data_IF_578747562279
#
_entry.id   IF_578747562279
#
_cell.length_a   1.000
_cell.length_b   1.000
_cell.length_c   1.000
_cell.angle_alpha   90.00
_cell.angle_beta   90.00
_cell.angle_gamma   90.00
#
_symmetry.space_group_name_H-M   'P 1'
#
loop_
_entity.id
_entity.type
_entity.pdbx_description
1 polymer ?
#
# COMPACT_ATOMS: atom_id res chain seq x y z
N UNK A 1 3.93 -4.28 8.10
CA UNK A 1 2.86 -4.88 7.22
C UNK A 1 1.94 -6.06 8.07
N UNK A 2 1.42 -6.73 7.76
CA UNK A 2 0.79 -7.93 7.73
C UNK A 2 1.68 -8.86 8.61
N UNK A 3 2.48 -9.23 7.76
CA UNK A 3 3.10 -9.80 8.90
C UNK A 3 3.89 -9.93 9.74
N UNK A 4 4.33 -8.62 9.67
CA UNK A 4 4.88 -7.99 11.07
C UNK A 4 4.23 -8.01 12.34
N UNK A 5 2.49 -7.66 12.03
CA UNK A 5 1.51 -7.68 13.17
C UNK A 5 1.40 -9.15 13.21
N UNK A 6 1.46 -10.30 12.37
CA UNK A 6 1.46 -11.41 12.56
C UNK A 6 2.08 -12.20 13.72
N UNK A 7 3.82 -11.85 13.25
CA UNK A 7 4.86 -11.90 14.73
C UNK A 7 4.69 -11.71 15.93
N UNK A 8 4.33 -10.20 15.68
CA UNK A 8 4.04 -9.73 17.14
C UNK A 8 3.16 -10.01 17.66
N UNK A 9 1.70 -10.88 17.16
CA UNK A 9 0.87 -11.47 18.04
C UNK A 9 1.37 -12.38 18.18
N UNK A 10 2.48 -13.12 17.23
CA UNK A 10 2.96 -14.89 17.93
C UNK A 10 4.07 -14.37 19.23
N UNK A 11 4.14 -13.62 18.70
CA UNK A 11 5.33 -13.14 20.22
C UNK A 11 4.77 -12.38 21.35
N UNK A 12 3.47 -12.21 21.34
CA UNK A 12 2.68 -11.46 22.34
C UNK A 12 3.26 -10.11 22.47
N UNK A 13 3.79 -9.52 22.02
CA UNK A 13 4.23 -8.17 22.10
C UNK A 13 3.01 -7.03 21.21
N UNK A 14 2.85 -6.23 21.45
CA UNK A 14 2.34 -5.25 20.64
C UNK A 14 2.83 -4.38 19.53
N UNK A 15 2.47 -4.43 18.75
CA UNK A 15 2.82 -3.66 17.67
C UNK A 15 3.35 -2.63 16.99
N UNK A 16 4.50 -1.71 17.17
CA UNK A 16 3.90 -0.52 17.26
C UNK A 16 3.47 0.42 15.60
N UNK A 17 2.49 1.44 15.53
CA UNK A 17 2.26 1.58 14.55
C UNK A 17 2.00 2.90 14.38
N UNK A 18 2.30 3.74 13.11
CA UNK A 18 2.22 4.84 12.51
C UNK A 18 1.55 5.40 11.39
N UNK A 19 0.08 5.95 11.71
CA UNK A 19 -0.68 6.36 10.60
C UNK A 19 0.05 7.59 10.09
N UNK A 20 0.77 8.21 8.52
CA UNK A 20 0.82 9.41 8.14
C UNK A 20 -0.71 9.80 7.59
N UNK A 21 -1.34 11.10 7.62
CA UNK A 21 -1.78 11.48 6.56
C UNK A 21 -1.48 12.69 5.81
N UNK A 22 -1.64 12.87 5.37
CA UNK A 22 -0.64 14.31 3.88
C UNK A 22 0.77 14.01 4.31
N UNK A 23 0.97 14.84 3.55
CA UNK A 23 2.79 14.74 3.07
C UNK A 23 2.96 14.75 1.37
N UNK A 24 4.24 14.45 1.37
CA UNK A 24 4.78 14.81 0.12
C UNK A 24 3.88 14.03 -0.84
N UNK A 25 3.83 14.02 -1.81
CA UNK A 25 3.07 13.10 -2.83
C UNK A 25 4.01 11.65 -3.43
N UNK A 26 5.26 11.82 -3.10
CA UNK A 26 6.10 10.64 -3.31
C UNK A 26 6.03 9.54 -2.15
N UNK A 27 5.61 9.88 -0.84
CA UNK A 27 5.19 9.27 -0.07
C UNK A 27 4.09 8.49 -0.30
N UNK A 28 3.12 9.21 -0.54
CA UNK A 28 1.54 8.85 -0.69
C UNK A 28 1.69 7.41 -1.71
N UNK A 29 1.94 7.93 -3.21
CA UNK A 29 2.66 6.88 -4.37
C UNK A 29 3.41 5.94 -4.11
N UNK A 30 4.37 6.20 -2.79
CA UNK A 30 4.76 4.74 -2.22
C UNK A 30 4.54 3.99 -1.34
N UNK A 31 3.17 4.49 -0.40
CA UNK A 31 2.51 3.45 0.27
C UNK A 31 1.87 2.55 -0.37
N UNK A 32 0.99 2.75 -1.73
CA UNK A 32 0.75 1.82 -2.47
C UNK A 32 1.07 1.05 -3.48
N UNK A 33 2.74 1.46 -3.51
CA UNK A 33 3.61 0.70 -4.22
C UNK A 33 3.30 -0.67 -4.43
N UNK A 34 3.44 -1.94 -5.35
CA UNK A 34 3.62 -3.08 -4.91
C UNK A 34 5.15 -3.48 -4.83
N UNK A 35 5.65 -2.84 -4.17
CA UNK A 35 7.11 -3.84 -3.61
C UNK A 35 7.17 -5.12 -3.11
N UNK A 36 8.91 -5.37 -3.71
CA UNK A 36 9.35 -6.57 -3.04
C UNK A 36 9.06 -6.86 -1.64
N UNK A 37 8.68 -7.79 -1.24
CA UNK A 37 9.27 -8.08 0.12
C UNK A 37 10.35 -7.66 0.86
N UNK A 38 10.81 -6.87 1.90
CA UNK A 38 11.78 -6.30 2.53
C UNK A 38 12.46 -5.01 1.27
N UNK A 39 11.74 -4.05 0.98
CA UNK A 39 11.94 -3.27 0.35
C UNK A 39 10.87 -2.04 1.08
N UNK A 40 11.74 -1.59 1.72
CA UNK A 40 11.16 -0.40 2.20
C UNK A 40 10.24 1.14 1.48
N UNK A 41 8.94 0.92 1.64
CA UNK A 41 8.26 2.12 0.90
C UNK A 41 8.87 3.75 0.98
N UNK A 42 9.32 3.83 2.37
CA UNK A 42 10.14 4.79 2.63
C UNK A 42 11.72 5.68 1.56
N UNK A 43 11.99 3.83 0.98
CA UNK A 43 12.89 3.88 0.04
C UNK A 43 12.66 4.66 -0.88
N UNK A 44 11.75 3.68 -1.54
CA UNK A 44 10.50 4.60 -3.05
C UNK A 44 10.40 6.11 -3.10
N UNK A 45 10.03 6.83 -1.58
CA UNK A 45 9.30 8.01 -1.60
C UNK A 45 10.62 8.59 -1.63
N UNK A 46 11.56 8.42 -1.03
CA UNK A 46 12.91 9.34 -0.93
C UNK A 46 13.69 9.27 -2.40
N UNK A 47 13.58 8.08 -3.33
CA UNK A 47 14.03 8.11 -4.76
C UNK A 47 12.82 9.00 -5.64
N UNK A 48 11.63 8.61 -5.28
CA UNK A 48 10.72 9.70 -6.64
C UNK A 48 10.46 10.83 -6.04
N UNK A 49 11.10 11.54 -5.02
CA UNK A 49 11.17 12.70 -4.86
C UNK A 49 12.71 13.38 -4.64
N UNK A 50 13.41 12.18 -5.33
CA UNK A 50 15.02 13.00 -5.45
C UNK A 50 15.42 13.64 -4.36
N UNK A 51 14.78 12.88 -2.92
CA UNK A 51 15.49 14.17 -1.70
C UNK A 51 15.29 12.79 -0.49
N UNK A 52 16.23 12.79 0.03
CA UNK A 52 15.51 11.58 1.50
C UNK A 52 14.65 12.26 2.03
N UNK A 53 13.55 11.54 3.17
CA UNK A 53 12.97 11.93 4.07
C UNK A 53 13.35 11.83 5.11
N UNK A 54 12.54 13.47 5.37
CA UNK A 54 12.89 13.73 6.89
C UNK A 54 12.42 12.80 8.04
N UNK A 55 13.10 12.45 8.88
CA UNK A 55 12.68 11.84 9.98
C UNK A 55 12.77 12.72 11.02
N UNK A 56 11.96 12.58 12.08
CA UNK A 56 11.12 12.68 13.72
C UNK A 56 11.56 11.81 14.59
N UNK A 57 12.18 12.08 15.86
CA UNK A 57 11.99 11.37 16.38
C UNK A 57 10.90 11.81 17.90
N UNK A 58 10.32 10.18 18.42
CA UNK A 58 9.39 10.94 19.69
C UNK A 58 10.16 10.02 21.01
N UNK A 59 10.17 10.68 22.22
CA UNK A 59 10.25 9.81 22.98
C UNK A 59 9.50 8.79 23.40
N UNK A 60 8.46 8.59 22.97
CA UNK A 60 6.97 8.01 23.51
C UNK A 60 7.21 6.86 22.08
N UNK A 61 7.66 6.58 20.97
CA UNK A 61 7.61 5.79 20.33
C UNK A 61 8.96 5.11 20.00
N UNK A 62 8.47 4.00 19.74
CA UNK A 62 10.38 3.15 19.52
C UNK A 62 11.00 2.73 18.10
N UNK A 63 10.71 3.69 17.11
CA UNK A 63 10.96 4.35 15.96
C UNK A 63 10.44 5.48 15.46
N UNK A 64 11.17 5.96 14.11
CA UNK A 64 11.48 6.92 14.01
C UNK A 64 10.00 7.60 12.74
N UNK A 65 9.75 8.41 12.80
CA UNK A 65 7.95 8.77 11.73
C UNK A 65 8.67 10.12 10.86
N UNK A 66 8.22 10.44 9.92
CA UNK A 66 8.19 10.88 8.38
C UNK A 66 7.41 12.64 9.04
N UNK A 67 8.53 13.17 9.28
CA UNK A 67 8.23 14.78 9.90
C UNK A 67 7.62 15.59 8.86
N UNK A 68 7.69 15.00 7.97
CA UNK A 68 6.81 16.20 6.60
C UNK A 68 5.41 15.69 6.26
N UNK A 69 4.86 15.57 7.35
CA UNK A 69 3.09 14.57 6.84
C UNK A 69 2.60 15.82 7.72
N UNK A 70 1.31 16.02 7.63
CA UNK A 70 0.13 16.89 8.17
C UNK A 70 -0.12 16.21 9.61
N UNK A 71 -0.56 15.07 9.69
CA UNK A 71 -0.46 14.38 10.62
C UNK A 71 0.16 13.24 10.67
N UNK A 72 0.59 12.63 12.37
CA UNK A 72 0.90 11.49 12.28
C UNK A 72 0.25 10.91 13.31
N UNK A 73 -0.61 10.20 13.29
CA UNK A 73 -1.17 9.14 14.77
C UNK A 73 -0.15 8.02 14.93
N UNK A 74 0.22 7.90 16.26
CA UNK A 74 0.97 6.79 16.86
C UNK A 74 0.26 6.14 17.84
N UNK A 75 0.61 4.78 17.99
CA UNK A 75 -0.50 4.03 18.34
C UNK A 75 0.43 2.57 18.34
N UNK A 76 -0.46 1.20 19.32
CA UNK A 76 0.48 0.18 19.51
C UNK A 76 -1.19 -0.62 18.80
N UNK A 77 -1.22 -1.56 17.76
CA UNK A 77 -2.02 -3.13 17.97
C UNK A 77 -1.54 -4.08 18.97
N UNK A 78 -2.31 -4.05 19.68
CA UNK A 78 -2.59 -5.35 20.89
C UNK A 78 -2.75 -6.51 20.36
N UNK A 79 -1.96 -8.03 20.77
CA UNK A 79 -1.78 -8.74 20.29
C UNK A 79 -3.34 -9.52 20.35
N UNK A 80 -4.01 -9.55 19.06
CA UNK A 80 -5.25 -10.66 19.25
C UNK A 80 -6.39 -9.53 19.49
N UNK A 81 -6.38 -8.30 20.11
CA UNK A 81 -7.30 -7.40 20.37
C UNK A 81 -8.26 -7.16 18.69
N UNK A 82 -9.83 -7.20 18.54
CA UNK A 82 -10.60 -7.23 17.08
C UNK A 82 -11.38 -6.32 17.67
N UNK A 83 -11.90 -5.55 17.00
CA UNK A 83 -13.21 -5.09 16.90
C UNK A 83 -13.54 -4.84 15.66
N UNK A 84 -15.10 -5.06 15.58
CA UNK A 84 -15.88 -4.44 14.44
C UNK A 84 -15.50 -3.27 13.97
N UNK A 85 -14.90 -3.53 12.04
CA UNK A 85 -14.94 -2.71 11.36
C UNK A 85 -15.79 -2.67 10.36
N UNK A 86 -16.85 -1.46 9.69
CA UNK A 86 -17.46 -1.74 8.44
C UNK A 86 -19.15 -1.96 8.63
N UNK A 87 -19.96 -1.67 8.12
CA UNK A 87 -19.57 -1.88 6.75
C UNK A 87 -19.55 -0.42 6.09
N UNK A 88 -18.58 -0.13 5.42
CA UNK A 88 -18.02 1.68 4.91
C UNK A 88 -18.01 0.90 3.24
N UNK A 89 -18.24 1.99 2.74
CA UNK A 89 -17.82 2.25 1.18
C UNK A 89 -16.67 2.29 0.90
N UNK A 90 -16.43 1.57 -0.76
CA UNK A 90 -15.45 0.92 -1.17
C UNK A 90 -15.22 1.14 -2.19
N UNK A 91 -13.90 0.73 -2.78
CA UNK A 91 -13.35 1.44 -4.18
C UNK A 91 -14.09 0.38 -5.43
N UNK A 92 -14.99 -0.42 -4.87
CA UNK A 92 -15.83 -1.09 -5.99
C UNK A 92 -16.97 -0.59 -6.24
N UNK A 93 -17.06 0.60 -5.24
CA UNK A 93 -18.45 1.23 -5.46
C UNK A 93 -19.68 0.71 -4.85
N UNK A 94 -19.73 -0.44 -3.92
CA UNK A 94 -19.85 -1.34 -2.99
C UNK A 94 -19.83 -1.16 -1.42
N UNK A 95 -20.54 -1.34 -0.64
CA UNK A 95 -20.12 -1.31 0.93
C UNK A 95 -19.69 -2.85 1.17
N UNK A 96 -18.86 -2.60 1.89
CA UNK A 96 -17.88 -3.86 2.29
C UNK A 96 -19.06 -4.17 3.64
N UNK A 97 -18.98 -5.43 4.11
CA UNK A 97 -19.10 -6.28 4.99
C UNK A 97 -18.36 -5.89 6.56
N UNK A 98 -18.89 -5.93 7.37
CA UNK A 98 -18.54 -5.63 8.62
C UNK A 98 -17.80 -6.83 9.21
N UNK A 99 -16.44 -6.81 9.69
CA UNK A 99 -15.46 -8.12 10.30
C UNK A 99 -14.63 -7.47 11.54
N UNK A 100 -14.36 -8.44 12.15
CA UNK A 100 -13.59 -8.15 13.00
C UNK A 100 -11.55 -7.78 12.32
N UNK A 101 -11.59 -6.47 12.99
CA UNK A 101 -9.86 -6.44 12.79
C UNK A 101 -8.85 -5.86 13.95
N UNK A 102 -7.87 -6.24 13.71
CA UNK A 102 -6.71 -5.46 14.21
C UNK A 102 -7.32 -3.71 14.56
N UNK A 103 -6.93 -3.90 16.12
CA UNK A 103 -7.13 -2.38 16.76
C UNK A 103 -5.84 -1.53 16.84
N UNK A 104 -5.77 -0.27 16.60
CA UNK A 104 -4.71 0.32 16.68
C UNK A 104 -5.19 1.13 18.34
N UNK A 105 -4.24 1.24 19.58
CA UNK A 105 -4.51 1.86 20.24
C UNK A 105 -3.95 3.29 20.58
N UNK A 106 -4.15 4.56 20.07
CA UNK A 106 -4.06 5.88 19.75
C UNK A 106 -2.87 6.24 21.43
N UNK A 107 -1.84 6.33 21.37
CA UNK A 107 -0.92 7.12 22.18
C UNK A 107 -0.37 8.43 22.12
N UNK A 108 -0.17 9.27 20.75
CA UNK A 108 -0.51 10.51 20.41
C UNK A 108 -0.63 10.83 19.14
N UNK A 109 -1.05 11.66 18.77
CA UNK A 109 -1.41 12.54 17.47
C UNK A 109 -0.40 14.08 17.35
N UNK A 110 0.69 13.78 16.33
CA UNK A 110 1.76 14.98 15.90
C UNK A 110 0.85 15.48 14.88
N UNK A 111 1.00 16.79 14.97
CA UNK A 111 0.82 17.81 13.40
C UNK A 111 1.34 18.79 13.31
N UNK A 112 1.33 19.60 11.95
CA UNK A 112 1.23 20.59 11.74
C UNK A 112 0.85 21.94 12.22
N UNK A 113 1.38 22.93 12.45
CA UNK A 113 0.77 24.33 13.30
C UNK A 113 -0.63 24.34 12.39
N UNK A 114 -0.55 24.37 10.99
CA UNK A 114 -1.49 24.70 9.75
C UNK A 114 -1.87 23.25 9.20
N UNK A 115 -2.02 22.23 9.98
CA UNK A 115 -2.38 20.91 8.71
C UNK A 115 -3.44 21.32 8.27
N UNK A 116 -3.29 20.55 7.18
CA UNK A 116 -4.54 20.38 6.17
C UNK A 116 -4.51 18.72 6.22
N UNK A 117 -6.34 18.76 6.19
CA UNK A 117 -6.84 17.18 6.75
C UNK A 117 -6.76 16.89 5.11
N UNK A 118 -6.12 16.38 4.13
CA UNK A 118 -6.50 15.29 2.94
C UNK A 118 -7.49 14.60 3.30
N UNK A 119 -8.76 14.73 2.85
CA UNK A 119 -10.09 14.01 2.60
C UNK A 119 -10.44 13.37 0.56
N UNK A 120 -11.02 12.12 0.76
CA UNK A 120 -11.62 11.83 -0.71
C UNK A 120 -12.68 11.22 -0.44
N UNK A 121 -13.35 10.97 -1.14
CA UNK A 121 -14.70 10.18 -0.91
C UNK A 121 -14.30 8.77 -1.90
N UNK A 122 -14.39 7.28 -1.18
CA UNK A 122 -14.07 6.37 -2.08
C UNK A 122 -15.34 5.81 -2.66
N UNK A 123 -14.92 5.17 -4.37
CA UNK A 123 -16.39 4.34 -4.72
C UNK A 123 -16.73 5.19 -6.10
N UNK A 124 -17.61 5.22 -6.70
CA UNK A 124 -17.88 5.76 -7.76
C UNK A 124 -18.88 6.94 -7.78
N UNK A 125 -18.52 8.35 -8.48
CA UNK A 125 -17.67 8.16 -9.96
C UNK A 125 -16.10 7.82 -9.43
N UNK A 126 -15.27 7.60 -10.36
CA UNK A 126 -13.92 7.55 -9.89
C UNK A 126 -13.34 8.58 -9.29
N UNK A 127 -12.21 8.36 -8.61
CA UNK A 127 -11.89 9.49 -7.32
C UNK A 127 -10.39 9.15 -7.29
N UNK A 128 -9.70 9.08 -6.68
CA UNK A 128 -7.92 9.12 -6.45
C UNK A 128 -7.59 7.80 -6.54
N UNK A 129 -7.92 6.32 -6.00
CA UNK A 129 -7.28 5.74 -6.45
C UNK A 129 -7.21 4.90 -7.88
N UNK A 130 -8.50 5.49 -9.02
CA UNK A 130 -7.83 5.15 -9.99
C UNK A 130 -7.02 6.28 -10.87
N UNK A 131 -6.85 7.39 -10.33
CA UNK A 131 -5.81 8.16 -10.29
C UNK A 131 -4.34 7.80 -9.79
N UNK A 132 -4.27 7.26 -9.13
CA UNK A 132 -3.30 6.69 -8.22
C UNK A 132 -2.67 5.70 -8.88
N UNK A 133 -3.85 4.63 -9.23
CA UNK A 133 -3.39 2.88 -9.52
C UNK A 133 -3.03 3.49 -11.03
N UNK A 134 -3.61 4.13 -12.10
CA UNK A 134 -3.28 4.12 -13.15
C UNK A 134 -1.61 5.11 -13.25
N UNK A 135 -1.39 6.22 -12.42
CA UNK A 135 -0.05 6.60 -11.88
C UNK A 135 0.99 5.71 -11.99
N UNK A 136 0.74 4.79 -11.35
CA UNK A 136 1.78 3.64 -10.33
C UNK A 136 1.85 3.16 -11.49
N UNK A 137 0.95 2.10 -11.99
CA UNK A 137 1.12 1.11 -13.70
C UNK A 137 2.25 1.96 -14.32
N UNK A 138 1.88 2.98 -15.25
CA UNK A 138 2.84 3.88 -15.81
C UNK A 138 4.37 4.19 -15.19
N UNK A 139 4.37 4.47 -14.32
CA UNK A 139 5.76 5.04 -13.30
C UNK A 139 6.59 3.96 -13.21
N UNK A 140 5.77 2.08 -13.23
CA UNK A 140 6.23 1.00 -12.88
C UNK A 140 6.28 -0.10 -14.05
N UNK A 141 5.59 0.46 -15.00
CA UNK A 141 5.87 -0.54 -16.07
C UNK A 141 7.02 -0.42 -16.77
N UNK A 142 8.46 0.31 -16.95
CA UNK A 142 9.53 0.05 -17.36
C UNK A 142 10.29 -0.86 -16.38
N UNK A 143 9.56 -1.62 -15.49
CA UNK A 143 10.66 -2.23 -14.41
C UNK A 143 10.22 -3.47 -14.18
N UNK A 144 8.99 -3.94 -15.25
CA UNK A 144 8.10 -5.46 -15.08
C UNK A 144 9.05 -6.69 -15.75
N UNK A 145 9.72 -5.84 -17.02
CA UNK A 145 10.88 -7.09 -17.38
C UNK A 145 11.83 -7.28 -16.63
N UNK A 146 12.54 -6.22 -16.02
CA UNK A 146 13.56 -6.69 -14.57
C UNK A 146 13.20 -7.63 -13.84
N UNK A 147 11.86 -8.03 -13.21
CA UNK A 147 11.47 -8.82 -12.35
C UNK A 147 10.82 -9.92 -13.45
N UNK A 148 10.12 -9.85 -14.40
CA UNK A 148 9.47 -10.78 -15.05
C UNK A 148 10.02 -10.46 -16.75
N UNK A 149 10.91 -11.20 -16.84
CA UNK A 149 11.70 -10.75 -18.40
C UNK A 149 10.37 -11.38 -19.38
N UNK A 150 9.58 -11.68 -19.18
CA UNK A 150 8.71 -12.64 -20.09
C UNK A 150 7.65 -11.68 -20.37
N UNK A 151 7.26 -10.64 -19.74
CA UNK A 151 5.80 -9.66 -19.80
C UNK A 151 7.17 -8.66 -20.51
N UNK A 152 6.23 -8.28 -21.58
CA UNK A 152 6.40 -6.71 -21.79
C UNK A 152 5.50 -5.82 -21.63
N UNK A 153 4.51 -6.15 -21.33
CA UNK A 153 3.89 -5.13 -20.59
C UNK A 153 2.63 -5.49 -19.66
N UNK A 154 2.47 -5.06 -18.89
CA UNK A 154 1.23 -5.17 -17.70
C UNK A 154 0.15 -4.27 -17.52
N UNK A 155 -0.72 -4.53 -17.18
CA UNK A 155 -2.18 -3.38 -16.96
C UNK A 155 -3.59 -4.42 -16.44
N UNK A 156 -3.35 -3.54 -15.38
CA UNK A 156 -4.22 -4.03 -13.87
C UNK A 156 -5.56 -3.00 -14.28
N UNK A 157 -6.77 -3.16 -14.34
CA UNK A 157 -7.94 -2.49 -14.75
C UNK A 157 -8.97 -2.01 -13.68
N UNK A 158 -8.97 -0.62 -13.10
CA UNK A 158 -9.34 0.04 -12.43
C UNK A 158 -10.63 -0.15 -12.19
N UNK A 159 -11.46 -0.67 -13.24
CA UNK A 159 -12.89 -0.66 -13.07
C UNK A 159 -13.32 -2.10 -12.77
N UNK A 160 -12.16 -2.83 -11.84
CA UNK A 160 -11.99 -3.98 -10.92
C UNK A 160 -11.53 -4.33 -10.08
N UNK A 161 -11.53 -2.84 -9.76
CA UNK A 161 -10.43 -2.63 -8.36
C UNK A 161 -8.96 -3.24 -8.40
N UNK A 162 -8.30 -2.74 -9.79
CA UNK A 162 -7.38 -3.53 -9.25
C UNK A 162 -6.33 -5.11 -9.66
N UNK A 163 -7.22 -5.64 -8.76
CA UNK A 163 -6.83 -6.78 -8.21
C UNK A 163 -7.38 -8.22 -8.73
N UNK A 164 -8.53 -8.14 -9.73
CA UNK A 164 -9.62 -8.82 -10.30
C UNK A 164 -9.23 -9.63 -11.61
N UNK A 165 -8.87 -8.24 -12.54
CA UNK A 165 -8.71 -7.94 -13.88
C UNK A 165 -7.11 -7.41 -13.89
N UNK A 166 -6.09 -8.16 -15.34
CA UNK A 166 -5.39 -7.79 -15.61
C UNK A 166 -5.57 -8.42 -17.15
N UNK A 167 -4.80 -7.41 -17.66
CA UNK A 167 -3.89 -7.77 -19.65
C UNK A 167 -2.58 -7.70 -19.04
N UNK A 168 -1.66 -8.92 -19.80
CA UNK A 168 0.05 -9.23 -20.08
C UNK A 168 -0.25 -8.79 -21.60
N UNK A 169 1.03 -8.93 -21.98
CA UNK A 169 1.56 -8.29 -23.40
C UNK A 169 3.01 -9.60 -23.30
N UNK A 170 2.82 -11.05 -23.28
CA UNK A 170 3.75 -11.89 -23.33
C UNK A 170 4.72 -11.95 -24.49
N UNK A 171 5.91 -12.09 -24.34
CA UNK A 171 6.82 -12.93 -25.15
C UNK A 171 6.93 -14.39 -25.67
N UNK A 172 6.22 -14.44 -26.82
CA UNK A 172 6.26 -15.95 -27.09
C UNK A 172 6.87 -16.49 -28.36
N UNK A 173 8.25 -17.14 -27.39
CA UNK A 173 9.68 -17.43 -28.01
C UNK A 173 9.90 -19.67 -27.73
N UNK A 174 9.02 -19.81 -26.36
CA UNK A 174 8.72 -21.28 -26.88
C UNK A 174 6.66 -21.84 -26.57
N UNK A 175 6.61 -22.94 -26.81
CA UNK A 175 5.33 -23.22 -27.03
C UNK A 175 4.62 -22.91 -24.69
N UNK A 176 3.66 -22.60 -24.60
CA UNK A 176 3.16 -22.35 -23.44
C UNK A 176 4.11 -20.85 -22.52
N UNK A 177 4.89 -20.36 -23.22
CA UNK A 177 5.26 -19.40 -22.39
C UNK A 177 4.27 -18.30 -22.03
N UNK A 178 3.00 -18.36 -22.38
CA UNK A 178 2.44 -17.18 -22.02
C UNK A 178 1.70 -17.94 -20.58
N UNK A 179 1.44 -19.43 -20.46
CA UNK A 179 0.55 -19.76 -19.82
C UNK A 179 1.76 -19.72 -18.22
N UNK A 180 3.33 -19.76 -18.54
CA UNK A 180 4.29 -19.99 -17.28
C UNK A 180 3.76 -18.16 -16.97
N UNK A 181 4.22 -17.61 -17.49
CA UNK A 181 3.56 -16.45 -17.56
C UNK A 181 2.76 -15.67 -16.78
N UNK A 182 1.33 -16.51 -17.13
CA UNK A 182 0.47 -16.06 -16.29
C UNK A 182 -0.17 -16.72 -14.85
N UNK A 183 0.92 -17.95 -15.01
CA UNK A 183 1.14 -18.61 -13.44
C UNK A 183 2.47 -17.60 -12.49
N UNK A 184 2.72 -17.25 -13.40
CA UNK A 184 3.90 -16.03 -12.45
C UNK A 184 3.10 -14.61 -11.99
N UNK A 185 2.43 -14.42 -12.54
CA UNK A 185 1.21 -13.47 -12.17
C UNK A 185 0.29 -13.69 -11.30
N UNK A 186 -0.03 -14.78 -11.44
CA UNK A 186 -1.08 -14.86 -10.44
C UNK A 186 -0.32 -15.78 -9.14
N UNK A 187 1.22 -15.99 -8.98
CA UNK A 187 2.01 -16.56 -7.88
C UNK A 187 2.96 -15.03 -7.12
N UNK A 188 2.88 -13.95 -8.15
CA UNK A 188 3.49 -12.83 -7.40
C UNK A 188 2.97 -12.41 -6.36
N UNK A 189 3.13 -12.62 -4.93
CA UNK A 189 2.00 -12.02 -3.95
C UNK A 189 1.36 -10.82 -4.26
N UNK A 190 2.43 -9.30 -4.44
CA UNK A 190 1.73 -8.07 -4.74
C UNK A 190 1.22 -7.62 -5.92
N UNK A 191 1.48 -8.41 -6.98
CA UNK A 191 0.15 -8.72 -8.32
C UNK A 191 -0.72 -9.74 -7.94
N UNK A 192 -0.46 -10.39 -6.97
CA UNK A 192 -1.94 -11.85 -7.29
C UNK A 192 -3.17 -10.91 -7.38
N UNK A 193 -3.34 -11.38 -8.95
CA UNK A 193 -5.27 -11.04 -9.01
C UNK A 193 -5.65 -12.33 -8.46
N UNK A 194 -6.16 -11.75 -7.06
CA UNK A 194 -7.60 -13.11 -6.45
C UNK A 194 -9.16 -12.25 -6.77
#
# INVERSE_FOLDING_TARGET
SGYDLMESERLEKPFPVTCFLGGPPALIASAIAPLPENVPELLLASLLQDAPLKLSESSDLDHPFVSECEFAIHGHALPGERWPEGPFGDHYGYYSLQHDYPVMKIKEIAHRRDAIYPATVVGKPRQEDFFLGDFLQELLSPLFPLVMPTIKDLWSYGETGYHSLAGAVVKDRYPREAMVSAFRILGEGQLSLT
#
